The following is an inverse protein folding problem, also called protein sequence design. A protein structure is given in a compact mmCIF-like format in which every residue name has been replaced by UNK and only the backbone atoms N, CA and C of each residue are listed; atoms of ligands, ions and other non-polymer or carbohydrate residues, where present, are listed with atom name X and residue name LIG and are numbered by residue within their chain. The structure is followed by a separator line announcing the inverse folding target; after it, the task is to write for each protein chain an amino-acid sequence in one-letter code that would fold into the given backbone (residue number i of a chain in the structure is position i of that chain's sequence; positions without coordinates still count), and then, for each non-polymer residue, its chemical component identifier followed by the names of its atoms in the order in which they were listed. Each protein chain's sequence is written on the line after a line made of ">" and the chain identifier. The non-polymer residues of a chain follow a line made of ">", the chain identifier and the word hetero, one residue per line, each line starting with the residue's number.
data_IF_664638450042
#
_entry.id   IF_664638450042
#
_cell.length_a   1.000
_cell.length_b   1.000
_cell.length_c   1.000
_cell.angle_alpha   90.00
_cell.angle_beta   90.00
_cell.angle_gamma   90.00
#
_symmetry.space_group_name_H-M   'P 1'
#
loop_
_entity.id
_entity.type
_entity.pdbx_description
1 polymer ?
#
# COMPACT_ATOMS: atom_id res chain seq x y z
N UNK A 1 42.24 -53.68 16.07
CA UNK A 1 42.90 -53.42 15.13
C UNK A 1 42.96 -52.16 14.23
N UNK A 2 44.27 -51.55 14.73
CA UNK A 2 45.41 -51.63 14.27
C UNK A 2 45.44 -52.04 12.68
N UNK A 3 45.83 -51.48 11.63
CA UNK A 3 47.11 -51.46 11.04
C UNK A 3 47.64 -49.67 10.47
N UNK A 4 48.64 -49.05 11.24
CA UNK A 4 49.35 -48.29 10.41
C UNK A 4 50.69 -48.67 9.40
N UNK A 5 50.86 -47.93 8.27
CA UNK A 5 52.05 -47.79 8.18
C UNK A 5 52.29 -46.48 7.09
N UNK A 6 53.19 -45.10 7.56
CA UNK A 6 54.56 -45.37 7.65
C UNK A 6 55.12 -45.35 6.37
N UNK A 7 56.38 -44.47 6.33
CA UNK A 7 56.37 -42.82 6.73
C UNK A 7 58.30 -42.07 6.38
N UNK A 8 58.79 -41.64 5.96
CA UNK A 8 60.02 -40.89 6.62
C UNK A 8 60.87 -40.38 5.26
N UNK A 9 61.77 -39.70 4.71
CA UNK A 9 62.41 -38.66 5.99
C UNK A 9 63.70 -37.75 5.20
N UNK A 10 63.96 -36.63 5.16
CA UNK A 10 64.91 -36.09 5.89
C UNK A 10 65.76 -35.42 4.80
N UNK A 11 65.67 -33.93 4.41
CA UNK A 11 66.57 -33.10 5.80
C UNK A 11 68.02 -32.85 5.07
N UNK A 12 67.96 -31.40 5.08
CA UNK A 12 69.67 -30.82 5.35
C UNK A 12 70.27 -30.07 4.50
N UNK A 13 70.42 -28.56 4.71
CA UNK A 13 71.87 -27.90 4.45
C UNK A 13 71.26 -26.80 3.80
N UNK A 14 71.08 -25.60 4.11
CA UNK A 14 72.11 -24.09 5.01
C UNK A 14 72.90 -23.45 4.30
N UNK A 15 73.25 -22.84 4.07
CA UNK A 15 73.82 -21.65 3.60
C UNK A 15 74.11 -20.13 3.29
N UNK A 16 74.31 -19.13 4.32
CA UNK A 16 74.90 -18.00 4.76
C UNK A 16 75.55 -16.87 4.39
N UNK A 17 74.73 -15.61 3.86
CA UNK A 17 75.88 -14.34 3.87
C UNK A 17 75.85 -14.04 2.92
N UNK A 18 76.32 -12.10 2.97
CA UNK A 18 76.02 -11.24 3.84
C UNK A 18 76.47 -9.95 3.24
N UNK A 19 76.16 -8.59 3.75
CA UNK A 19 76.60 -7.35 3.60
C UNK A 19 76.46 -6.49 2.45
N UNK A 20 75.57 -5.38 2.57
CA UNK A 20 75.77 -3.80 2.93
C UNK A 20 75.70 -3.16 1.38
N UNK A 21 75.00 -2.14 1.42
CA UNK A 21 74.73 -0.83 0.75
C UNK A 21 73.99 0.64 1.51
N UNK A 22 74.71 1.53 2.16
CA UNK A 22 73.96 2.41 2.75
C UNK A 22 73.41 3.27 1.54
N UNK A 23 72.33 4.20 1.85
CA UNK A 23 71.84 5.57 1.03
C UNK A 23 70.56 6.02 1.39
N UNK A 24 71.26 7.21 1.97
CA UNK A 24 70.20 8.47 2.42
C UNK A 24 69.70 8.77 1.76
N UNK A 25 68.51 9.41 1.97
CA UNK A 25 67.57 10.48 0.74
C UNK A 25 65.97 10.95 1.62
N UNK A 26 65.98 11.59 1.89
CA UNK A 26 65.05 12.04 3.09
C UNK A 26 63.70 12.01 2.56
N UNK A 27 62.15 12.68 3.16
CA UNK A 27 61.27 12.10 2.88
C UNK A 27 60.37 12.67 1.99
N UNK A 28 59.44 12.02 1.01
CA UNK A 28 59.01 12.46 0.15
C UNK A 28 57.35 12.64 0.77
N UNK A 29 57.00 14.01 0.76
CA UNK A 29 55.50 13.77 0.94
C UNK A 29 54.76 13.12 0.54
N UNK A 30 53.74 12.36 1.50
CA UNK A 30 52.50 11.71 1.20
C UNK A 30 51.65 12.80 0.09
N UNK A 31 51.55 12.85 -0.68
CA UNK A 31 50.20 13.31 -1.70
C UNK A 31 49.12 12.68 -1.17
N UNK A 32 48.18 13.03 -0.42
CA UNK A 32 47.08 12.65 -0.09
C UNK A 32 46.03 12.71 -1.32
N UNK A 33 46.43 11.42 -2.17
CA UNK A 33 45.09 11.40 -3.26
C UNK A 33 43.87 10.78 -2.56
N UNK A 34 42.98 11.47 -2.71
CA UNK A 34 41.73 11.26 -1.75
C UNK A 34 40.73 10.36 -3.33
N UNK A 35 41.30 9.13 -2.65
CA UNK A 35 40.58 8.07 -3.28
C UNK A 35 39.06 7.98 -3.10
N UNK A 36 38.47 8.56 -3.65
CA UNK A 36 36.77 8.28 -3.76
C UNK A 36 36.88 6.96 -3.79
N UNK A 37 36.77 6.35 -2.69
CA UNK A 37 36.32 4.65 -2.84
C UNK A 37 34.81 4.99 -4.00
N UNK A 38 34.67 4.03 -4.86
CA UNK A 38 34.01 4.14 -5.71
C UNK A 38 32.46 3.69 -4.87
N UNK A 39 31.77 4.20 -4.92
CA UNK A 39 30.28 3.66 -4.66
C UNK A 39 29.96 2.27 -5.16
N UNK A 40 29.94 1.04 -4.50
CA UNK A 40 29.68 0.22 -5.14
C UNK A 40 28.10 0.44 -6.10
N UNK A 41 27.76 0.56 -7.04
CA UNK A 41 26.77 0.97 -8.19
C UNK A 41 26.16 -0.37 -7.60
N UNK A 42 25.19 0.10 -6.28
CA UNK A 42 23.71 -0.93 -6.12
C UNK A 42 22.43 -0.92 -6.76
N UNK A 43 22.89 0.05 -8.33
CA UNK A 43 21.31 -0.68 -9.21
C UNK A 43 21.56 -1.68 -9.52
N UNK A 44 19.88 -2.36 -9.08
CA UNK A 44 19.54 -3.36 -9.70
C UNK A 44 20.37 -3.56 -11.53
N UNK A 45 21.75 -4.67 -11.54
CA UNK A 45 22.01 -4.80 -13.43
C UNK A 45 21.18 -5.47 -14.06
N UNK A 46 20.07 -6.50 -13.63
CA UNK A 46 19.43 -7.63 -14.48
C UNK A 46 18.03 -7.38 -13.76
N UNK A 47 16.94 -7.40 -14.91
CA UNK A 47 15.55 -7.63 -14.31
C UNK A 47 15.51 -8.96 -14.67
N UNK A 48 14.48 -9.44 -13.90
CA UNK A 48 14.25 -11.39 -13.63
C UNK A 48 12.93 -11.14 -14.38
N UNK A 49 12.59 -12.71 -15.05
CA UNK A 49 11.28 -12.76 -16.08
C UNK A 49 10.09 -12.89 -14.92
N UNK A 50 9.09 -12.58 -15.31
CA UNK A 50 8.04 -12.65 -14.94
C UNK A 50 7.70 -14.08 -14.14
N UNK A 51 8.03 -15.57 -15.01
CA UNK A 51 8.42 -16.62 -14.65
C UNK A 51 8.90 -16.54 -13.20
N UNK A 52 10.01 -15.96 -12.87
CA UNK A 52 11.03 -15.84 -11.89
C UNK A 52 10.22 -16.04 -10.85
N UNK A 53 9.62 -14.54 -11.00
CA UNK A 53 8.61 -13.86 -9.93
C UNK A 53 7.52 -15.10 -9.43
N UNK A 54 7.30 -15.33 -10.67
CA UNK A 54 5.89 -16.12 -9.88
C UNK A 54 6.36 -17.32 -9.34
N UNK A 55 7.58 -18.17 -9.53
CA UNK A 55 8.05 -19.17 -8.38
C UNK A 55 8.72 -19.25 -7.65
N UNK A 56 9.24 -17.80 -7.23
CA UNK A 56 9.66 -17.29 -5.83
C UNK A 56 9.07 -16.10 -5.32
N UNK A 57 8.28 -15.76 -5.91
CA UNK A 57 7.19 -14.79 -5.36
C UNK A 57 7.81 -13.55 -4.54
N UNK A 58 8.83 -13.28 -4.74
CA UNK A 58 10.23 -12.07 -4.88
C UNK A 58 10.40 -11.09 -5.52
N UNK A 59 10.20 -9.59 -5.36
CA UNK A 59 11.22 -9.07 -6.57
C UNK A 59 11.00 -7.67 -6.47
N UNK A 60 11.95 -6.89 -7.24
CA UNK A 60 12.14 -5.80 -7.34
C UNK A 60 10.84 -4.81 -7.65
N UNK A 61 10.39 -3.45 -7.45
CA UNK A 61 9.84 -2.38 -7.94
C UNK A 61 9.63 -2.79 -9.77
N UNK A 62 10.84 -2.88 -10.49
CA UNK A 62 10.36 -3.15 -11.50
C UNK A 62 9.89 -4.58 -12.42
N UNK A 63 10.10 -5.49 -11.32
CA UNK A 63 9.59 -6.78 -11.58
C UNK A 63 8.47 -7.09 -11.35
N UNK A 64 7.94 -6.70 -10.22
CA UNK A 64 6.54 -6.90 -9.52
C UNK A 64 5.50 -5.86 -10.67
N UNK A 65 6.28 -4.60 -11.81
CA UNK A 65 5.32 -3.79 -12.24
C UNK A 65 5.07 -4.69 -13.27
N UNK A 66 6.22 -5.63 -13.96
CA UNK A 66 6.54 -5.93 -15.06
C UNK A 66 5.97 -7.06 -14.82
N UNK A 67 5.60 -7.75 -13.96
CA UNK A 67 4.77 -9.22 -13.72
C UNK A 67 3.27 -8.76 -13.85
N UNK A 68 3.16 -7.40 -12.99
CA UNK A 68 1.82 -6.86 -13.11
C UNK A 68 1.02 -6.53 -14.08
N UNK A 69 1.44 -5.99 -15.35
CA UNK A 69 1.30 -5.64 -16.29
C UNK A 69 1.10 -6.75 -17.77
N UNK A 70 2.22 -7.58 -17.31
CA UNK A 70 1.96 -9.02 -18.10
C UNK A 70 0.21 -9.60 -18.12
N UNK A 71 0.11 -9.76 -16.57
CA UNK A 71 -1.42 -10.02 -15.83
C UNK A 71 -1.90 -9.16 -16.71
N UNK A 72 -2.34 -7.86 -16.53
CA UNK A 72 -3.20 -6.98 -17.30
C UNK A 72 -3.49 -7.28 -18.34
N UNK A 73 -2.33 -7.23 -19.35
CA UNK A 73 -2.33 -7.31 -21.10
C UNK A 73 -2.76 -8.09 -21.24
N UNK A 74 -2.64 -9.35 -20.14
CA UNK A 74 -3.23 -10.98 -20.82
C UNK A 74 -4.66 -10.73 -20.24
N UNK A 75 -5.41 -10.16 -19.80
CA UNK A 75 -6.98 -9.90 -19.41
C UNK A 75 -7.37 -8.98 -20.42
N UNK A 76 -6.08 -8.37 -21.27
CA UNK A 76 -7.13 -7.32 -22.51
C UNK A 76 -7.39 -5.73 -21.67
N UNK A 77 -5.95 -5.39 -20.76
CA UNK A 77 -6.20 -4.03 -19.99
C UNK A 77 -5.04 -3.25 -20.88
N UNK A 78 -4.93 -1.99 -21.39
CA UNK A 78 -4.16 -1.52 -22.55
C UNK A 78 -2.85 -0.84 -20.83
N UNK A 79 -2.05 -1.80 -20.88
CA UNK A 79 -1.28 -1.73 -19.23
C UNK A 79 0.00 -0.96 -20.05
N UNK A 80 0.82 -0.23 -19.31
CA UNK A 80 2.04 0.30 -19.36
C UNK A 80 2.64 -0.28 -18.19
N UNK A 81 4.24 -0.38 -17.90
CA UNK A 81 4.82 -0.38 -17.01
C UNK A 81 5.46 1.09 -17.17
N UNK A 82 6.04 1.80 -16.03
CA UNK A 82 6.52 3.08 -15.82
C UNK A 82 7.73 3.09 -15.33
N UNK A 83 8.53 3.63 -15.23
CA UNK A 83 9.70 4.02 -14.91
C UNK A 83 9.91 5.27 -14.69
N UNK A 84 9.84 5.87 -13.30
CA UNK A 84 10.11 6.83 -12.83
C UNK A 84 10.34 7.24 -11.60
N UNK A 85 9.67 8.54 -11.49
CA UNK A 85 10.51 9.08 -9.71
C UNK A 85 9.71 8.97 -8.55
N UNK A 86 9.35 8.53 -8.05
CA UNK A 86 8.22 8.35 -6.52
C UNK A 86 8.80 8.98 -5.25
N UNK A 87 8.08 9.00 -4.50
CA UNK A 87 8.82 9.35 -3.06
C UNK A 87 9.22 8.43 -2.09
N UNK A 88 9.73 8.63 -1.33
CA UNK A 88 10.61 7.88 -0.28
C UNK A 88 9.68 7.11 -0.22
N UNK A 89 8.38 7.50 1.17
CA UNK A 89 7.17 6.79 1.43
C UNK A 89 6.84 5.49 0.23
N UNK A 90 6.67 5.84 -0.74
CA UNK A 90 6.31 5.15 -2.03
C UNK A 90 7.42 3.79 -2.31
N UNK A 91 8.52 4.53 -2.66
CA UNK A 91 9.62 3.41 -2.61
C UNK A 91 10.11 2.46 -1.68
N UNK A 92 9.80 2.79 -0.39
CA UNK A 92 10.04 2.42 0.61
C UNK A 92 8.94 1.15 1.28
N UNK A 93 7.69 1.23 0.75
CA UNK A 93 6.21 0.69 1.04
C UNK A 93 5.77 1.08 1.99
N UNK A 94 6.12 2.25 2.66
CA UNK A 94 6.00 2.67 3.92
C UNK A 94 4.73 3.44 4.11
N UNK A 95 4.01 3.07 4.63
CA UNK A 95 2.16 3.06 4.67
C UNK A 95 2.06 3.81 6.27
N UNK A 96 2.79 3.40 7.23
CA UNK A 96 2.55 4.08 8.65
C UNK A 96 2.44 5.73 9.17
N UNK A 97 1.82 6.39 7.87
CA UNK A 97 1.31 7.55 8.29
C UNK A 97 0.31 7.83 7.54
N UNK A 98 0.34 6.90 6.55
CA UNK A 98 -0.97 6.85 6.09
C UNK A 98 -2.38 6.62 7.18
N UNK A 99 -3.75 7.05 6.89
CA UNK A 99 -5.12 6.10 7.23
C UNK A 99 -5.26 5.14 6.70
N UNK A 100 -5.20 4.00 7.48
CA UNK A 100 -6.18 2.69 7.17
C UNK A 100 -7.35 2.89 6.71
N UNK A 101 -7.63 2.32 5.20
CA UNK A 101 -8.37 2.64 3.98
C UNK A 101 -9.63 1.38 4.54
N UNK A 102 -9.11 0.55 5.50
CA UNK A 102 -10.19 -0.72 5.60
C UNK A 102 -10.52 -0.71 6.80
N UNK A 103 -10.50 0.47 8.28
CA UNK A 103 -11.10 0.76 9.26
C UNK A 103 -12.53 0.89 9.04
N UNK A 104 -13.51 0.19 9.90
CA UNK A 104 -14.80 0.38 9.92
C UNK A 104 -15.08 1.78 9.98
N UNK A 105 -15.52 2.42 9.58
CA UNK A 105 -16.35 4.01 9.87
C UNK A 105 -17.19 3.73 11.15
N UNK A 106 -17.44 4.31 12.18
CA UNK A 106 -18.43 4.37 12.86
C UNK A 106 -19.54 4.00 12.60
N UNK A 107 -20.36 3.16 12.08
CA UNK A 107 -21.97 3.13 11.76
C UNK A 107 -22.32 4.82 12.35
N UNK A 108 -22.76 5.71 11.36
CA UNK A 108 -23.33 6.60 11.48
C UNK A 108 -24.80 6.11 12.22
N UNK A 109 -24.83 6.17 14.02
CA UNK A 109 -25.65 5.74 14.65
C UNK A 109 -26.82 6.64 13.76
N UNK A 110 -27.49 5.57 12.85
CA UNK A 110 -28.92 6.25 12.51
C UNK A 110 -29.35 7.26 13.51
N UNK A 111 -29.34 8.52 13.14
CA UNK A 111 -29.98 9.30 14.24
C UNK A 111 -31.10 8.62 14.54
N UNK A 112 -32.05 7.79 15.57
CA UNK A 112 -32.89 7.49 16.49
C UNK A 112 -33.11 9.23 16.01
N UNK A 113 -34.43 8.97 14.96
CA UNK A 113 -35.09 10.44 15.15
C UNK A 113 -35.66 10.65 16.34
N UNK A 114 -35.55 11.06 17.22
CA UNK A 114 -36.89 10.98 18.48
C UNK A 114 -38.02 10.58 18.00
N UNK A 115 -38.43 9.13 18.27
CA UNK A 115 -39.96 8.83 17.40
C UNK A 115 -40.41 9.49 18.31
N UNK A 116 -40.98 10.57 17.69
CA UNK A 116 -42.26 12.06 18.28
C UNK A 116 -43.32 11.19 18.35
N UNK A 117 -43.58 10.79 19.65
CA UNK A 117 -45.03 10.15 19.64
C UNK A 117 -45.72 9.37 19.01
N UNK A 118 -46.01 8.42 19.77
CA UNK A 118 -47.64 7.73 20.29
C UNK A 118 -47.32 7.02 20.78
N UNK A 119 -47.61 6.62 22.64
CA UNK A 119 -48.24 5.76 23.25
C UNK A 119 -49.10 6.16 24.13
N UNK A 120 -50.31 5.97 24.22
CA UNK A 120 -51.54 6.34 24.81
C UNK A 120 -51.03 6.98 26.64
N UNK A 121 -51.30 8.15 26.45
CA UNK A 121 -52.00 8.73 27.55
C UNK A 121 -52.24 7.52 29.21
N UNK A 122 -51.64 7.72 29.88
CA UNK A 122 -51.65 7.63 31.33
C UNK A 122 -52.55 8.63 31.66
N UNK A 123 -53.82 8.26 33.04
CA UNK A 123 -54.74 9.15 33.31
C UNK A 123 -54.22 9.85 34.13
N UNK A 124 -52.70 10.06 34.54
CA UNK A 124 -51.92 11.04 35.52
C UNK A 124 -50.53 11.44 34.70
N UNK A 125 -50.90 12.98 34.11
CA UNK A 125 -49.77 13.73 33.92
C UNK A 125 -48.90 14.21 34.96
N UNK A 126 -47.74 13.14 35.27
CA UNK A 126 -46.94 13.87 36.32
C UNK A 126 -46.71 15.49 35.65
N UNK A 127 -47.20 16.62 36.47
CA UNK A 127 -46.26 17.03 35.83
C UNK A 127 -45.00 17.61 36.85
N UNK A 128 -44.19 17.79 35.63
CA UNK A 128 -42.86 18.24 36.17
C UNK A 128 -42.60 19.76 36.92
N UNK A 129 -42.28 19.40 38.24
CA UNK A 129 -41.81 20.87 39.09
C UNK A 129 -41.55 21.54 38.22
N UNK A 130 -42.00 22.92 38.56
CA UNK A 130 -42.08 23.93 37.32
C UNK A 130 -40.50 24.46 38.01
N UNK A 131 -39.27 24.38 37.53
CA UNK A 131 -38.56 24.94 37.84
C UNK A 131 -38.12 26.05 37.55
N UNK A 132 -38.40 27.22 38.56
CA UNK A 132 -38.34 28.64 38.35
C UNK A 132 -36.84 29.70 38.57
N UNK A 133 -36.36 29.05 36.83
CA UNK A 133 -35.62 29.55 36.89
C UNK A 133 -35.34 31.39 36.06
N UNK A 134 -34.45 31.69 36.80
CA UNK A 134 -34.72 33.13 36.31
C UNK A 134 -33.94 33.62 34.58
N UNK A 135 -34.71 34.02 33.76
CA UNK A 135 -34.54 34.07 32.05
C UNK A 135 -33.10 34.90 32.02
N UNK A 136 -32.74 35.41 32.62
CA UNK A 136 -31.48 36.53 32.57
C UNK A 136 -30.76 35.19 33.11
N UNK A 137 -30.69 34.41 34.06
CA UNK A 137 -28.95 33.65 34.46
C UNK A 137 -29.54 32.36 33.14
N UNK A 138 -30.45 31.81 32.16
CA UNK A 138 -29.95 30.91 31.11
C UNK A 138 -29.55 31.81 30.05
N UNK A 139 -29.45 32.98 30.23
CA UNK A 139 -29.01 33.57 28.92
C UNK A 139 -27.50 33.88 29.22
N UNK A 140 -26.87 34.38 30.73
CA UNK A 140 -25.72 33.91 31.19
C UNK A 140 -24.74 32.56 31.24
N UNK A 141 -25.39 31.57 31.08
CA UNK A 141 -25.13 30.14 30.83
C UNK A 141 -25.34 29.73 29.81
N UNK A 142 -26.09 30.33 28.79
CA UNK A 142 -25.69 30.07 27.24
C UNK A 142 -24.65 30.77 26.83
N UNK A 143 -24.62 31.73 26.95
CA UNK A 143 -23.11 32.41 27.20
C UNK A 143 -21.99 32.21 27.16
N UNK A 144 -21.87 31.91 28.48
CA UNK A 144 -20.92 31.14 29.03
C UNK A 144 -20.53 29.71 28.22
N UNK A 145 -21.63 28.74 28.21
CA UNK A 145 -21.34 27.74 27.54
C UNK A 145 -21.03 27.81 26.11
N UNK A 146 -21.28 28.91 25.35
CA UNK A 146 -20.78 29.22 23.98
C UNK A 146 -19.48 29.36 24.02
N UNK A 147 -19.18 30.64 24.63
CA UNK A 147 -17.27 31.04 25.23
C UNK A 147 -16.77 29.69 25.50
N UNK A 148 -17.23 28.65 26.09
CA UNK A 148 -16.71 27.14 26.65
C UNK A 148 -16.47 26.50 25.18
N UNK A 149 -17.44 26.13 24.37
CA UNK A 149 -17.13 25.60 23.13
C UNK A 149 -16.28 26.35 22.42
N UNK A 150 -16.86 27.73 21.85
CA UNK A 150 -15.36 28.18 20.97
C UNK A 150 -13.93 28.17 21.49
N UNK A 151 -13.51 28.15 23.28
CA UNK A 151 -12.57 27.85 23.29
C UNK A 151 -11.76 26.48 23.20
N UNK A 152 -12.77 25.61 23.28
CA UNK A 152 -12.50 24.08 23.13
C UNK A 152 -12.48 23.99 21.84
N UNK A 153 -12.87 24.26 21.13
CA UNK A 153 -12.62 23.88 18.97
C UNK A 153 -11.50 25.23 18.71
N UNK A 154 -11.61 26.13 19.60
CA UNK A 154 -9.99 26.73 19.35
C UNK A 154 -8.52 25.68 20.21
N UNK A 155 -8.95 25.35 20.95
CA UNK A 155 -7.67 24.16 21.36
C UNK A 155 -7.80 23.06 20.74
N UNK A 156 -8.76 22.53 20.50
CA UNK A 156 -8.35 21.39 19.63
C UNK A 156 -8.07 21.82 18.47
N UNK A 157 -8.30 22.97 17.70
CA UNK A 157 -8.00 23.49 16.43
C UNK A 157 -6.10 23.75 16.57
N UNK A 158 -5.86 24.35 17.84
CA UNK A 158 -4.23 24.42 18.16
C UNK A 158 -3.69 23.37 18.24
N UNK A 159 -4.28 22.27 18.96
CA UNK A 159 -4.10 21.08 19.37
C UNK A 159 -3.28 20.08 17.90
N UNK A 160 -4.88 20.02 17.20
CA UNK A 160 -4.58 19.61 15.17
C UNK A 160 -3.72 20.22 14.50
N UNK A 161 -3.47 21.47 14.54
CA UNK A 161 -2.28 22.08 14.16
C UNK A 161 -1.06 21.70 14.73
N UNK A 162 -0.55 21.40 15.99
CA UNK A 162 0.57 21.42 16.73
C UNK A 162 1.28 19.46 16.02
N UNK A 163 -0.08 18.64 16.38
CA UNK A 163 -0.19 17.17 15.58
C UNK A 163 0.26 17.20 13.95
N UNK A 164 -0.38 18.34 13.34
CA UNK A 164 -0.08 18.30 12.07
C UNK A 164 1.46 18.82 11.59
N UNK A 165 1.97 20.01 12.71
CA UNK A 165 3.29 20.06 12.61
C UNK A 165 4.40 19.35 12.48
N UNK A 166 4.36 18.13 13.83
CA UNK A 166 4.60 17.45 14.32
C UNK A 166 4.98 16.03 13.42
N UNK A 167 3.68 16.35 12.67
CA UNK A 167 3.52 14.80 11.64
C UNK A 167 4.57 15.56 10.71
N UNK A 168 5.00 16.32 10.50
CA UNK A 168 5.59 16.92 8.88
C UNK A 168 6.75 15.89 8.97
N UNK A 169 6.92 15.33 7.92
CA UNK A 169 8.15 14.58 6.97
C UNK A 169 9.28 15.98 7.73
N UNK A 170 10.38 14.87 7.96
CA UNK A 170 11.70 15.49 7.63
C UNK A 170 11.87 15.69 6.15
N UNK A 171 12.61 17.40 6.02
CA UNK A 171 13.17 17.34 4.47
C UNK A 171 13.65 16.01 3.75
N UNK A 172 13.53 15.59 2.77
CA UNK A 172 13.91 14.47 2.16
C UNK A 172 15.09 14.88 1.19
N UNK A 173 16.63 15.01 1.45
CA UNK A 173 17.61 15.17 0.71
C UNK A 173 17.52 14.14 -0.78
N UNK A 174 16.82 12.84 -0.98
CA UNK A 174 16.47 12.34 -2.60
C UNK A 174 15.32 12.72 -3.17
N UNK A 175 14.56 13.60 -2.40
CA UNK A 175 13.55 13.63 -3.25
C UNK A 175 13.62 13.79 -4.95
N UNK A 176 12.47 13.22 -5.45
CA UNK A 176 13.28 13.34 -6.90
C UNK A 176 14.18 12.45 -7.49
N UNK A 177 14.68 11.40 -6.84
CA UNK A 177 15.69 11.00 -7.16
C UNK A 177 16.51 10.00 -7.08
N UNK A 178 14.69 9.25 -6.25
CA UNK A 178 14.76 7.73 -6.23
C UNK A 178 13.94 7.11 -7.36
N UNK A 179 14.65 6.59 -8.27
CA UNK A 179 13.78 5.45 -9.54
C UNK A 179 12.70 4.48 -8.60
N UNK A 180 11.33 4.40 -9.32
CA UNK A 180 10.67 3.84 -9.01
C UNK A 180 9.78 2.96 -10.12
N UNK A 181 9.18 1.83 -10.21
CA UNK A 181 8.27 1.25 -11.43
C UNK A 181 6.73 1.23 -10.82
N UNK A 182 6.11 1.84 -11.68
CA UNK A 182 4.44 1.18 -11.18
C UNK A 182 3.83 0.61 -12.44
N UNK A 183 2.55 0.72 -12.50
CA UNK A 183 1.43 0.01 -13.68
C UNK A 183 0.94 1.07 -14.01
N UNK A 184 0.96 1.70 -15.05
CA UNK A 184 -0.65 2.71 -15.59
C UNK A 184 -1.34 1.79 -16.72
N UNK A 185 -2.47 2.12 -16.33
CA UNK A 185 -3.75 1.81 -17.27
C UNK A 185 -4.36 3.17 -18.32
N UNK A 186 -4.13 3.27 -19.25
CA UNK A 186 -4.68 4.01 -19.84
C UNK A 186 -6.05 3.53 -20.69
N UNK A 187 -7.09 4.93 -20.80
CA UNK A 187 -7.60 4.40 -21.25
C UNK A 187 -7.81 3.53 -23.62
N UNK A 188 -8.01 3.14 -23.83
CA UNK A 188 -8.21 3.11 -25.25
C UNK A 188 -9.49 2.80 -25.33
N UNK A 189 -9.68 4.26 -26.62
CA UNK A 189 -10.88 4.76 -27.01
C UNK A 189 -10.98 3.77 -28.37
N UNK A 190 -12.66 3.18 -27.76
CA UNK A 190 -12.98 2.23 -29.04
C UNK A 190 -12.39 0.45 -28.49
N UNK A 191 -11.61 0.87 -27.28
CA UNK A 191 -11.34 -0.93 -26.98
C UNK A 191 -12.41 -1.48 -25.69
N UNK A 192 -12.75 -3.37 -25.39
CA UNK A 192 -13.36 -3.81 -25.21
C UNK A 192 -13.91 -3.53 -23.78
N UNK A 193 -12.92 -2.70 -22.63
CA UNK A 193 -13.01 -1.99 -21.68
C UNK A 193 -12.66 -0.13 -21.38
N UNK A 194 -13.58 0.67 -22.34
CA UNK A 194 -13.47 1.89 -22.17
C UNK A 194 -14.39 2.29 -21.41
N UNK A 195 -15.26 1.20 -20.92
CA UNK A 195 -16.17 1.61 -20.21
C UNK A 195 -15.33 2.09 -18.84
N UNK A 196 -14.36 1.10 -18.41
CA UNK A 196 -14.72 0.54 -17.31
C UNK A 196 -12.95 1.56 -16.44
N UNK A 197 -12.68 2.19 -17.52
CA UNK A 197 -11.35 2.93 -17.86
C UNK A 197 -11.63 4.25 -18.40
N UNK A 198 -12.41 5.13 -17.90
CA UNK A 198 -12.77 6.12 -18.51
C UNK A 198 -11.42 7.76 -18.17
N UNK A 199 -10.14 7.73 -17.69
CA UNK A 199 -9.16 7.80 -17.04
C UNK A 199 -7.72 7.18 -16.72
N UNK A 200 -6.98 8.07 -16.85
CA UNK A 200 -5.49 7.03 -16.38
C UNK A 200 -5.58 6.51 -15.13
N UNK A 201 -5.20 5.49 -15.09
CA UNK A 201 -4.84 5.05 -13.32
C UNK A 201 -3.91 4.80 -13.42
N UNK A 202 -3.22 4.70 -12.16
CA UNK A 202 -1.76 3.87 -11.96
C UNK A 202 -1.86 3.25 -10.55
N UNK A 203 -0.86 2.10 -10.39
CA UNK A 203 -1.61 0.83 -9.61
C UNK A 203 -0.16 0.33 -9.08
N UNK A 204 0.04 0.78 -7.67
CA UNK A 204 1.29 0.25 -7.04
C UNK A 204 1.45 -1.56 -6.84
N UNK A 205 2.12 -2.02 -8.02
CA UNK A 205 2.76 -3.59 -7.76
C UNK A 205 2.61 -4.37 -6.62
N UNK A 206 3.06 -3.51 -5.85
CA UNK A 206 3.61 -4.00 -4.10
C UNK A 206 2.42 -3.92 -3.30
N UNK A 207 1.52 -3.31 -3.15
CA UNK A 207 0.13 -3.24 -2.38
C UNK A 207 -0.79 -3.25 -3.28
N UNK A 208 -0.78 -3.24 -4.55
CA UNK A 208 -2.50 -3.69 -5.65
C UNK A 208 -3.05 -2.48 -5.09
N UNK A 209 -2.57 -0.83 -4.39
CA UNK A 209 -3.78 0.02 -4.56
C UNK A 209 -3.21 0.93 -6.23
N UNK A 210 -4.72 0.84 -6.50
CA UNK A 210 -4.87 2.14 -7.59
C UNK A 210 -5.21 3.31 -7.24
N UNK A 211 -4.46 4.32 -7.94
CA UNK A 211 -4.43 5.59 -7.98
C UNK A 211 -4.38 6.33 -8.95
N UNK A 212 -5.70 7.37 -8.98
CA UNK A 212 -6.27 8.31 -10.24
C UNK A 212 -5.41 9.59 -10.66
N UNK A 213 -5.17 9.79 -11.69
CA UNK A 213 -4.00 10.61 -11.93
C UNK A 213 -4.31 12.52 -11.35
N UNK A 214 -5.57 12.29 -11.52
CA UNK A 214 -6.33 13.41 -11.15
C UNK A 214 -5.90 13.71 -9.17
N UNK A 215 -5.85 13.20 -9.00
CA UNK A 215 -5.90 12.90 -7.13
C UNK A 215 -4.45 13.96 -6.74
N UNK A 216 -4.48 15.14 -6.53
CA UNK A 216 -3.35 15.62 -5.04
C UNK A 216 -2.50 14.63 -4.76
N UNK A 217 -2.87 13.74 -3.67
CA UNK A 217 -2.42 12.41 -3.44
C UNK A 217 -1.35 11.88 -4.14
N UNK A 218 -1.85 11.41 -5.26
CA UNK A 218 -0.75 10.80 -6.24
C UNK A 218 0.23 11.95 -6.93
N UNK A 219 -0.01 13.20 -6.86
CA UNK A 219 0.87 13.88 -7.72
C UNK A 219 1.61 13.89 -6.41
N UNK A 220 1.92 13.84 -5.38
CA UNK A 220 3.23 14.03 -4.13
C UNK A 220 3.69 12.72 -3.96
N UNK A 221 3.26 11.35 -4.79
CA UNK A 221 3.11 10.18 -4.54
C UNK A 221 4.44 9.92 -5.96
N UNK A 222 3.83 10.17 -6.85
CA UNK A 222 4.40 10.24 -7.95
C UNK A 222 5.15 11.54 -8.84
N UNK A 223 6.32 11.67 -8.40
CA UNK A 223 7.07 12.70 -8.82
C UNK A 223 7.24 13.14 -10.14
N UNK A 224 7.49 12.12 -10.99
CA UNK A 224 7.86 12.23 -12.81
C UNK A 224 7.60 11.19 -13.53
N UNK A 225 7.51 11.18 -14.70
CA UNK A 225 7.65 9.85 -15.49
C UNK A 225 8.87 9.93 -16.74
N UNK A 226 9.66 8.65 -16.87
CA UNK A 226 10.88 9.04 -17.82
C UNK A 226 10.34 8.06 -19.05
N UNK A 227 9.81 7.05 -18.86
CA UNK A 227 9.63 6.28 -20.08
C UNK A 227 8.59 5.36 -19.63
N UNK A 228 8.01 4.53 -20.55
CA UNK A 228 6.51 3.95 -20.20
C UNK A 228 6.81 2.63 -21.33
N UNK A 229 6.41 1.12 -20.74
CA UNK A 229 7.20 -0.03 -22.32
C UNK A 229 5.76 -0.47 -21.73
N UNK A 230 5.18 -1.43 -22.92
CA UNK A 230 4.28 -2.63 -22.94
C UNK A 230 5.19 -3.78 -23.21
N UNK A 231 3.97 -4.87 -24.23
CA UNK A 231 4.62 -5.35 -25.20
C UNK A 231 4.62 -5.60 -26.61
N UNK A 232 4.34 -4.00 -27.06
CA UNK A 232 4.24 -3.57 -28.44
C UNK A 232 5.18 -2.61 -28.91
N UNK A 233 5.92 -1.76 -27.42
CA UNK A 233 6.64 -0.74 -27.81
C UNK A 233 7.02 -0.15 -26.44
N UNK A 234 8.31 0.73 -26.33
CA UNK A 234 8.72 1.67 -25.13
C UNK A 234 9.12 2.90 -26.04
N UNK A 235 8.27 3.50 -24.60
CA UNK A 235 8.49 5.28 -25.07
C UNK A 235 9.12 6.11 -24.26
N UNK A 236 10.07 7.50 -24.59
CA UNK A 236 10.67 7.75 -23.86
C UNK A 236 9.39 9.24 -23.80
N UNK A 237 9.28 9.59 -22.39
CA UNK A 237 8.91 10.81 -22.14
C UNK A 237 9.80 12.05 -22.50
N UNK A 238 9.08 13.35 -23.71
CA UNK A 238 9.57 13.99 -24.37
C UNK A 238 9.62 15.34 -23.73
N UNK A 239 8.19 15.34 -23.23
CA UNK A 239 8.14 16.47 -22.08
C UNK A 239 8.80 17.27 -21.28
N UNK A 240 8.55 18.78 -21.00
CA UNK A 240 9.09 19.06 -19.59
C UNK A 240 8.87 18.92 -18.52
N UNK A 241 9.20 18.26 -18.16
CA UNK A 241 8.43 17.31 -16.48
C UNK A 241 9.01 17.71 -15.22
N UNK A 242 8.90 19.26 -15.48
CA UNK A 242 9.41 20.31 -14.27
C UNK A 242 8.30 20.18 -13.34
N UNK A 243 7.87 18.90 -12.97
CA UNK A 243 7.23 18.88 -11.56
C UNK A 243 5.88 18.12 -11.84
N UNK A 244 5.64 16.99 -11.44
CA UNK A 244 4.62 15.83 -10.89
C UNK A 244 3.94 15.16 -12.08
N UNK A 245 3.51 14.28 -11.89
CA UNK A 245 2.92 13.12 -13.11
C UNK A 245 1.73 13.85 -13.51
N UNK A 246 0.79 14.59 -12.48
CA UNK A 246 -0.44 15.66 -13.01
C UNK A 246 -0.23 16.27 -14.04
N UNK A 247 0.89 16.68 -14.97
CA UNK A 247 0.91 17.66 -15.93
C UNK A 247 0.79 16.58 -17.02
N UNK A 248 1.22 15.56 -16.85
CA UNK A 248 1.89 14.63 -17.89
C UNK A 248 0.54 14.50 -18.92
N UNK A 249 0.65 14.38 -20.08
CA UNK A 249 -0.33 14.61 -21.69
C UNK A 249 0.02 13.04 -22.13
N UNK A 250 -1.14 11.77 -21.43
CA UNK A 250 -1.05 10.61 -22.23
C UNK A 250 -1.39 10.26 -23.32
N UNK A 251 -1.32 11.14 -24.57
CA UNK A 251 -1.45 10.93 -25.31
C UNK A 251 -0.03 10.55 -26.40
N UNK A 252 -0.36 9.05 -26.67
CA UNK A 252 0.83 8.13 -27.02
C UNK A 252 1.29 8.39 -28.52
N UNK A 253 0.09 9.34 -29.57
CA UNK A 253 0.23 8.70 -30.88
C UNK A 253 1.31 10.14 -31.40
N UNK A 254 1.23 11.44 -30.20
CA UNK A 254 2.08 12.99 -30.22
C UNK A 254 3.38 12.18 -30.19
N UNK A 255 4.61 11.89 -31.19
CA UNK A 255 5.71 12.14 -31.12
C UNK A 255 6.38 12.99 -30.49
N UNK A 256 6.16 14.40 -30.86
CA UNK A 256 6.60 15.81 -29.58
C UNK A 256 6.34 15.66 -28.20
N UNK A 257 5.48 14.33 -27.62
CA UNK A 257 5.25 14.05 -26.27
C UNK A 257 5.96 13.08 -25.61
N UNK A 258 5.76 12.00 -26.66
CA UNK A 258 6.29 10.55 -26.29
C UNK A 258 7.10 10.01 -27.48
N UNK A 259 8.40 9.88 -27.30
CA UNK A 259 9.04 9.18 -28.42
C UNK A 259 9.34 7.74 -28.45
N UNK A 260 8.53 6.93 -29.62
CA UNK A 260 8.91 5.33 -29.57
C UNK A 260 9.62 4.95 -29.64
N UNK A 261 10.37 4.03 -29.59
CA UNK A 261 11.52 3.35 -29.74
C UNK A 261 11.58 2.48 -31.11
N UNK A 262 10.38 1.71 -31.06
CA UNK A 262 10.60 0.69 -32.40
C UNK A 262 9.28 1.70 -33.60
N UNK A 263 10.18 2.41 -34.52
CA UNK A 263 9.23 2.37 -35.82
C UNK A 263 8.79 1.80 -36.20
N UNK A 264 7.16 1.70 -36.22
CA UNK A 264 6.26 1.26 -36.87
C UNK A 264 5.33 0.34 -35.71
N UNK A 265 5.45 0.19 -34.91
CA UNK A 265 4.65 -0.60 -33.53
C UNK A 265 4.01 0.45 -32.97
N UNK A 266 2.91 0.19 -32.39
CA UNK A 266 1.92 -0.68 -32.70
C UNK A 266 1.35 -0.47 -34.40
N UNK A 267 0.59 -1.35 -34.99
CA UNK A 267 0.57 -0.94 -36.68
C UNK A 267 -0.74 -0.10 -36.92
N UNK A 268 -1.05 0.29 -36.12
CA UNK A 268 -2.55 1.00 -35.94
C UNK A 268 -1.56 2.10 -35.57
N UNK A 269 -0.85 2.96 -35.71
CA UNK A 269 -0.02 4.39 -35.35
C UNK A 269 0.58 4.46 -36.70
N UNK A 270 0.80 3.48 -37.94
CA UNK A 270 1.14 3.72 -39.36
C UNK A 270 0.03 4.82 -40.10
N UNK A 271 0.37 5.96 -39.57
CA UNK A 271 0.10 6.82 -40.42
C UNK A 271 -0.54 6.01 -42.29
N UNK A 272 -1.69 5.60 -42.50
CA UNK A 272 -2.20 5.59 -43.62
C UNK A 272 -1.53 6.79 -44.59
N UNK A 273 -0.75 7.22 -45.19
CA UNK A 273 -0.26 8.38 -46.36
C UNK A 273 -0.16 7.27 -47.50
N UNK A 274 -0.28 7.85 -48.41
CA UNK A 274 -0.21 7.33 -49.44
C UNK A 274 1.48 6.70 -49.54
N UNK A 275 2.15 5.53 -49.87
CA UNK A 275 3.21 4.88 -49.59
C UNK A 275 3.83 5.13 -50.80
N UNK A 276 4.67 5.78 -51.49
CA UNK A 276 5.51 5.88 -52.43
C UNK A 276 6.15 4.69 -52.36
N UNK A 277 6.65 3.98 -53.66
CA UNK A 277 6.90 2.77 -53.72
C UNK A 277 8.06 2.53 -53.17
N UNK A 278 9.18 3.81 -53.25
CA UNK A 278 10.91 3.71 -52.35
C UNK A 278 10.70 3.44 -51.08
N UNK A 279 9.56 4.43 -50.31
CA UNK A 279 9.38 4.04 -48.98
C UNK A 279 8.89 2.60 -48.29
N UNK A 280 7.99 2.10 -49.34
CA UNK A 280 7.88 0.38 -48.87
C UNK A 280 9.13 -0.58 -48.19
N UNK A 281 10.37 -0.01 -48.75
CA UNK A 281 11.41 -0.95 -48.65
C UNK A 281 12.39 -0.32 -46.93
N UNK A 282 12.01 0.68 -46.84
CA UNK A 282 12.31 1.73 -45.82
C UNK A 282 11.17 0.91 -44.82
N UNK A 283 10.47 0.86 -44.93
CA UNK A 283 9.33 0.20 -43.88
C UNK A 283 9.64 -1.10 -43.80
N UNK A 284 10.02 -1.84 -44.65
CA UNK A 284 10.61 -3.83 -44.09
C UNK A 284 11.84 -3.45 -42.82
N UNK A 285 12.12 -2.40 -42.94
CA UNK A 285 13.58 -2.54 -41.76
C UNK A 285 13.33 -2.10 -40.37
N UNK A 286 11.93 -2.32 -40.18
CA UNK A 286 11.47 -1.73 -38.93
C UNK A 286 11.85 -3.24 -38.14
N UNK A 287 12.26 -2.62 -36.54
CA UNK A 287 13.06 -3.58 -35.61
C UNK A 287 11.52 -3.87 -34.90
N UNK A 288 10.84 -5.40 -35.51
CA UNK A 288 9.31 -6.04 -34.80
C UNK A 288 9.96 -6.11 -33.48
N UNK A 289 9.02 -6.10 -32.27
CA UNK A 289 9.14 -6.97 -31.41
C UNK A 289 8.95 -8.48 -31.09
N UNK A 290 10.16 -8.94 -30.22
CA UNK A 290 10.46 -10.27 -30.40
C UNK A 290 9.76 -10.75 -29.86
N UNK A 291 8.91 -11.87 -30.21
CA UNK A 291 7.77 -12.98 -29.62
C UNK A 291 8.25 -13.27 -28.36
N UNK A 292 7.73 -13.31 -27.27
CA UNK A 292 7.84 -13.64 -25.81
C UNK A 292 8.32 -14.69 -25.12
N UNK A 293 10.02 -14.97 -24.89
CA UNK A 293 10.69 -15.99 -24.15
C UNK A 293 10.16 -16.34 -22.94
N UNK A 294 8.63 -15.54 -22.29
CA UNK A 294 8.71 -16.38 -21.06
C UNK A 294 7.27 -17.06 -21.24
N UNK A 295 7.49 -18.47 -20.18
CA UNK A 295 6.30 -19.38 -20.16
C UNK A 295 4.63 -18.17 -19.74
N UNK A 296 4.08 -18.88 -20.17
CA UNK A 296 2.51 -18.55 -20.18
C UNK A 296 2.35 -18.41 -18.00
N UNK A 297 1.91 -17.07 -17.72
CA UNK A 297 1.02 -17.18 -16.19
C UNK A 297 -0.03 -18.18 -15.76
N UNK A 298 0.18 -18.84 -15.03
CA UNK A 298 -0.69 -20.29 -14.89
C UNK A 298 -0.79 -19.76 -13.07
N UNK A 299 -1.81 -19.15 -12.82
CA UNK A 299 -1.83 -19.30 -11.28
C UNK A 299 -2.67 -20.35 -10.50
N UNK A 300 -2.34 -21.52 -10.16
CA UNK A 300 -3.32 -22.74 -9.71
C UNK A 300 -3.88 -21.99 -8.55
N UNK A 301 -5.14 -22.64 -8.02
CA UNK A 301 -6.80 -22.58 -7.63
C UNK A 301 -5.50 -22.22 -6.02
N UNK A 302 -4.87 -23.70 -5.59
CA UNK A 302 -4.24 -23.55 -4.47
C UNK A 302 -3.48 -22.05 -4.61
N UNK A 303 -2.69 -21.84 -5.15
CA UNK A 303 -1.87 -20.72 -5.05
C UNK A 303 -2.46 -19.16 -5.11
N UNK A 304 -3.93 -19.25 -5.79
CA UNK A 304 -5.02 -17.87 -5.67
C UNK A 304 -5.29 -17.91 -4.58
N UNK A 305 -6.03 -19.09 -3.78
CA UNK A 305 -6.27 -19.34 -2.69
C UNK A 305 -5.53 -18.62 -1.27
N UNK A 306 -4.35 -19.06 -1.42
CA UNK A 306 -3.08 -19.00 -0.51
C UNK A 306 -3.18 -17.09 -0.65
N UNK A 307 -2.97 -16.45 -1.31
CA UNK A 307 -3.17 -14.64 -1.59
C UNK A 307 -1.57 -14.69 -1.39
N UNK A 308 -1.43 -14.30 -0.23
CA UNK A 308 0.03 -14.09 -0.12
C UNK A 308 1.18 -15.03 0.36
N UNK A 309 2.54 -14.44 0.17
CA UNK A 309 4.10 -15.32 0.33
C UNK A 309 3.39 -15.86 1.75
N UNK A 310 3.66 -17.46 2.29
CA UNK A 310 3.13 -18.03 3.44
C UNK A 310 1.84 -17.46 4.23
N UNK A 311 0.63 -17.27 3.10
CA UNK A 311 -0.33 -17.54 3.24
C UNK A 311 -0.89 -15.92 4.41
N UNK A 312 0.30 -14.93 4.97
CA UNK A 312 -0.21 -13.95 6.11
C UNK A 312 0.57 -12.64 4.66
N UNK A 313 0.03 -11.63 5.50
CA UNK A 313 0.66 -10.08 5.20
C UNK A 313 0.18 -9.29 6.31
N UNK A 314 1.07 -8.66 7.02
CA UNK A 314 0.88 -7.90 8.32
C UNK A 314 1.06 -6.08 7.13
N UNK A 315 0.68 -5.06 7.46
CA UNK A 315 0.93 -3.72 6.97
C UNK A 315 0.93 -2.46 7.88
N UNK A 316 1.43 -2.02 8.29
CA UNK A 316 1.38 -0.68 9.24
C UNK A 316 0.96 0.77 8.53
N UNK A 317 0.17 0.77 9.26
CA UNK A 317 -0.73 1.93 8.83
C UNK A 317 -0.38 3.28 10.00
N UNK A 318 -0.76 4.22 9.71
CA UNK A 318 -0.95 5.58 10.94
C UNK A 318 -1.43 4.96 11.93
N UNK A 319 -0.75 4.82 12.88
CA UNK A 319 -1.87 3.99 14.61
C UNK A 319 -2.30 3.16 14.12
N UNK A 320 -2.10 2.10 13.31
CA UNK A 320 -2.81 1.18 13.18
C UNK A 320 -2.45 -0.51 12.50
N UNK A 321 -2.09 -1.59 13.10
CA UNK A 321 -1.54 -2.61 12.67
C UNK A 321 -2.58 -3.54 11.78
N UNK A 322 -2.72 -3.74 10.46
CA UNK A 322 -3.16 -4.39 9.82
C UNK A 322 -2.49 -6.02 9.67
N UNK A 323 -3.63 -7.31 9.92
CA UNK A 323 -2.90 -8.64 9.41
C UNK A 323 -4.00 -8.97 8.86
N UNK A 324 -3.97 -9.71 7.42
CA UNK A 324 -4.47 -10.33 6.31
C UNK A 324 -3.92 -11.65 6.62
N UNK A 325 -4.92 -12.84 6.52
CA UNK A 325 -4.90 -14.13 6.54
C UNK A 325 -5.54 -14.85 4.69
N UNK A 326 -4.97 -15.62 4.54
CA UNK A 326 -5.38 -16.80 3.35
C UNK A 326 -6.89 -17.06 4.66
N UNK A 327 -7.61 -17.38 3.26
CA UNK A 327 -8.65 -18.44 3.18
C UNK A 327 -7.92 -19.68 3.99
N UNK A 328 -8.90 -20.24 5.12
CA UNK A 328 -8.35 -21.53 5.78
C UNK A 328 -7.45 -21.80 6.38
N UNK A 329 -6.30 -20.61 6.40
CA UNK A 329 -4.98 -20.68 7.39
C UNK A 329 -5.07 -20.22 8.32
N UNK A 330 -5.90 -19.84 9.44
CA UNK A 330 -6.34 -19.78 10.56
C UNK A 330 -7.84 -21.29 10.94
N UNK A 331 -7.47 -21.71 11.81
CA UNK A 331 -8.74 -22.53 12.33
C UNK A 331 -9.70 -22.01 12.39
N UNK A 332 -10.00 -20.90 12.91
CA UNK A 332 -11.00 -20.14 13.62
C UNK A 332 -11.27 -19.46 12.44
N UNK A 333 -11.28 -19.40 11.51
CA UNK A 333 -11.77 -18.74 9.91
C UNK A 333 -11.40 -17.54 10.58
N UNK A 334 -10.63 -16.57 10.69
CA UNK A 334 -9.81 -15.57 10.94
C UNK A 334 -9.25 -15.13 9.38
N UNK A 335 -9.81 -13.83 8.92
CA UNK A 335 -9.84 -13.11 7.19
C UNK A 335 -8.40 -11.96 7.46
N UNK A 336 -8.87 -11.23 8.63
CA UNK A 336 -8.67 -9.81 8.88
C UNK A 336 -8.67 -9.85 9.74
N UNK A 337 -7.40 -9.30 10.95
CA UNK A 337 -7.41 -8.42 12.02
C UNK A 337 -7.05 -7.30 11.96
N UNK A 338 -7.48 -5.97 12.94
CA UNK A 338 -7.08 -4.85 12.57
C UNK A 338 -6.77 -4.00 14.09
N UNK A 339 -5.87 -3.56 14.75
CA UNK A 339 -5.35 -3.17 15.62
C UNK A 339 -5.54 -1.81 15.48
N UNK A 340 -5.94 -1.17 16.21
CA UNK A 340 -5.71 0.72 16.33
C UNK A 340 -5.08 0.63 17.81
N UNK A 341 -4.17 1.33 17.66
CA UNK A 341 -2.94 2.13 18.73
C UNK A 341 -3.79 3.57 19.00
N UNK A 342 -3.44 3.90 20.41
CA UNK A 342 -2.86 5.24 20.93
C UNK A 342 -1.84 6.15 20.32
N UNK A 343 -1.30 5.17 19.86
CA UNK A 343 0.32 5.36 19.98
C UNK A 343 1.02 5.18 18.81
N UNK A 344 2.28 5.96 18.01
CA UNK A 344 2.34 5.79 16.91
C UNK A 344 3.36 4.31 16.72
N UNK A 345 3.72 3.59 17.97
CA UNK A 345 4.90 2.95 17.88
C UNK A 345 3.82 1.42 17.87
N UNK A 346 2.82 1.65 17.86
CA UNK A 346 2.21 0.68 18.34
C UNK A 346 2.23 -0.61 19.71
N UNK A 347 2.38 0.14 20.90
CA UNK A 347 2.00 -0.26 21.91
C UNK A 347 1.32 -0.40 22.92
N UNK A 348 0.06 0.77 22.52
CA UNK A 348 -1.24 0.47 23.30
C UNK A 348 -2.39 0.38 22.57
N UNK A 349 -2.45 -0.79 22.87
CA UNK A 349 -3.96 -1.17 21.76
C UNK A 349 -5.19 -0.52 22.42
N UNK A 350 -6.08 0.07 21.32
CA UNK A 350 -7.04 0.80 21.83
C UNK A 350 -8.41 0.14 21.39
N UNK A 351 -8.50 -0.59 20.07
CA UNK A 351 -9.68 -1.29 19.87
C UNK A 351 -8.82 -2.60 18.42
N UNK A 352 -9.95 -3.66 18.68
CA UNK A 352 -9.66 -4.47 17.40
C UNK A 352 -10.82 -4.91 16.82
N UNK A 353 -10.50 -4.93 15.65
CA UNK A 353 -11.54 -5.54 14.47
C UNK A 353 -11.52 -6.75 14.06
N UNK A 354 -12.35 -7.69 13.78
CA UNK A 354 -11.58 -8.79 13.38
C UNK A 354 -12.78 -9.40 12.02
N UNK A 355 -11.99 -9.50 11.04
CA UNK A 355 -13.30 -9.94 10.44
C UNK A 355 -13.51 -11.69 9.55
N UNK A 356 -14.01 -12.94 9.78
CA UNK A 356 -14.10 -13.68 9.75
C UNK A 356 -14.54 -13.95 8.25
N UNK A 357 -14.33 -15.38 8.06
CA UNK A 357 -15.20 -16.28 7.11
C UNK A 357 -15.04 -17.80 7.01
N UNK A 358 -16.02 -18.06 6.54
CA UNK A 358 -15.93 -19.97 6.72
C UNK A 358 -16.54 -20.22 7.64
N UNK A 359 -17.22 -19.77 8.94
CA UNK A 359 -17.10 -20.04 10.47
C UNK A 359 -18.69 -20.79 10.30
N UNK A 360 -18.73 -22.21 10.83
CA UNK A 360 -20.04 -22.99 11.17
C UNK A 360 -21.17 -22.00 11.86
N UNK A 361 -20.74 -20.96 12.83
CA UNK A 361 -21.49 -20.32 13.76
C UNK A 361 -21.96 -19.33 12.70
N UNK A 362 -21.58 -18.11 11.29
CA UNK A 362 -22.04 -18.02 10.89
C UNK A 362 -21.26 -16.33 11.47
N UNK A 363 -20.38 -15.92 12.03
CA UNK A 363 -19.83 -15.12 12.60
C UNK A 363 -18.91 -14.07 11.07
N UNK A 364 -19.56 -13.24 11.53
CA UNK A 364 -18.68 -12.43 10.34
C UNK A 364 -17.62 -11.50 10.69
N UNK A 365 -17.93 -10.36 11.44
CA UNK A 365 -17.08 -9.61 11.90
C UNK A 365 -17.26 -9.02 13.81
N UNK A 366 -16.24 -9.24 14.47
CA UNK A 366 -15.92 -9.11 15.94
C UNK A 366 -15.36 -7.75 16.09
N UNK A 367 -15.96 -6.53 16.65
CA UNK A 367 -15.33 -5.42 17.38
C UNK A 367 -15.47 -5.28 19.17
N UNK A 368 -14.07 -5.23 19.02
CA UNK A 368 -13.70 -5.18 20.65
C UNK A 368 -12.57 -3.68 20.94
N UNK A 369 -13.25 -3.26 21.90
CA UNK A 369 -12.87 -1.97 22.17
C UNK A 369 -11.86 -2.54 24.00
N UNK A 370 -10.91 -2.27 24.05
CA UNK A 370 -10.01 -2.73 24.96
C UNK A 370 -10.22 -1.51 25.90
N UNK A 371 -10.40 -0.44 26.32
CA UNK A 371 -10.24 0.63 26.80
C UNK A 371 -11.86 0.52 27.59
N UNK A 372 -13.12 -0.33 27.08
CA UNK A 372 -13.94 -0.66 28.17
C UNK A 372 -14.18 -1.91 27.70
N UNK A 373 -13.44 -2.87 27.47
CA UNK A 373 -13.70 -4.30 27.81
C UNK A 373 -14.82 -5.05 26.84
N UNK A 374 -14.97 -3.70 26.01
CA UNK A 374 -16.72 -3.95 25.32
C UNK A 374 -16.50 -4.65 23.76
N UNK A 375 -17.70 -5.87 23.98
CA UNK A 375 -17.05 -7.12 22.77
C UNK A 375 -18.55 -6.62 21.73
N UNK A 376 -18.49 -6.91 20.64
CA UNK A 376 -19.67 -6.46 19.44
C UNK A 376 -19.45 -7.39 18.56
N UNK A 377 -20.08 -8.43 18.29
CA UNK A 377 -20.23 -9.78 17.50
C UNK A 377 -21.42 -9.68 16.05
N UNK A 378 -20.82 -9.35 15.21
CA UNK A 378 -22.05 -9.55 14.02
C UNK A 378 -21.86 -10.63 12.92
N UNK A 379 -23.33 -11.36 12.88
CA UNK A 379 -23.28 -12.61 12.45
C UNK A 379 -24.12 -12.57 10.94
N UNK A 380 -24.04 -13.30 10.20
CA UNK A 380 -24.57 -13.94 8.89
C UNK A 380 -26.07 -14.33 8.71
N UNK A 381 -26.60 -14.17 8.29
CA UNK A 381 -27.85 -14.41 8.37
C UNK A 381 -28.47 -15.88 7.83
N UNK A 382 -29.43 -16.34 8.93
CA UNK A 382 -29.31 -18.35 8.85
C UNK A 382 -29.02 -18.89 10.38
N UNK A 383 -28.61 -17.65 11.06
CA UNK A 383 -28.72 -18.88 12.75
C UNK A 383 -29.98 -18.51 13.60
N UNK A 384 -30.24 -19.98 13.93
CA UNK A 384 -31.09 -19.97 14.66
C UNK A 384 -31.78 -19.22 15.71
N UNK A 385 -30.97 -18.28 16.01
CA UNK A 385 -31.20 -17.27 16.87
C UNK A 385 -31.15 -15.94 16.52
N UNK A 386 -31.34 -15.82 15.42
CA UNK A 386 -31.58 -14.85 14.48
C UNK A 386 -32.80 -13.61 15.21
N UNK A 387 -32.45 -12.86 16.62
CA UNK A 387 -33.81 -11.77 16.34
C UNK A 387 -33.90 -10.82 15.37
N UNK A 388 -34.65 -10.74 14.83
CA UNK A 388 -35.24 -9.72 13.72
C UNK A 388 -34.85 -7.92 14.26
N UNK A 389 -33.30 -7.87 13.90
CA UNK A 389 -33.01 -6.58 13.70
C UNK A 389 -32.75 -5.93 15.13
N UNK A 390 -31.47 -6.54 15.74
CA UNK A 390 -31.25 -5.33 16.76
C UNK A 390 -29.22 -6.23 17.28
N UNK A 391 -28.75 -5.16 16.94
CA UNK A 391 -27.19 -5.73 17.74
C UNK A 391 -27.11 -6.38 19.22
N UNK A 392 -26.95 -7.63 18.75
CA UNK A 392 -26.32 -8.49 20.34
C UNK A 392 -25.12 -7.48 20.73
N UNK A 393 -25.80 -6.69 21.89
CA UNK A 393 -24.25 -6.24 22.75
C UNK A 393 -24.60 -7.28 23.65
N UNK A 394 -23.19 -8.23 23.70
CA UNK A 394 -23.20 -9.29 24.38
C UNK A 394 -22.28 -8.48 25.29
N UNK A 395 -22.05 -7.89 26.45
CA UNK A 395 -21.94 -7.32 27.34
C UNK A 395 -21.57 -8.04 27.74
N UNK A 396 -20.88 -9.52 27.74
CA UNK A 396 -20.30 -10.81 29.07
C UNK A 396 -19.37 -10.15 29.68
N UNK A 397 -19.68 -9.20 30.66
CA UNK A 397 -19.21 -8.98 32.02
C UNK A 397 -19.35 -10.36 32.71
N UNK A 398 -18.03 -11.29 32.44
CA UNK A 398 -17.73 -12.27 33.57
C UNK A 398 -17.87 -11.75 34.94
N UNK A 399 -18.70 -11.17 35.38
CA UNK A 399 -18.51 -10.95 37.20
C UNK A 399 -18.75 -12.33 37.91
N UNK A 400 -17.71 -12.91 38.88
CA UNK A 400 -17.61 -14.34 38.81
C UNK A 400 -18.48 -14.75 40.27
N UNK A 401 -19.61 -13.94 40.55
CA UNK A 401 -20.33 -14.04 41.93
C UNK A 401 -21.68 -14.64 41.18
N UNK A 402 -21.84 -15.56 41.59
CA UNK A 402 -23.09 -16.48 41.68
C UNK A 402 -24.71 -15.35 42.22
N UNK A 403 -26.09 -15.35 41.78
CA UNK A 403 -26.83 -15.59 42.35
C UNK A 403 -28.15 -16.33 41.76
N UNK A 404 -29.19 -16.49 42.50
CA UNK A 404 -29.74 -17.75 42.11
C UNK A 404 -31.26 -17.38 41.43
N UNK A 405 -32.15 -18.06 40.42
CA UNK A 405 -32.99 -16.84 39.78
C UNK A 405 -34.45 -17.55 41.04
N UNK A 406 -34.98 -17.34 41.73
CA UNK A 406 -36.05 -17.92 42.29
C UNK A 406 -37.11 -17.66 41.37
N UNK A 407 -38.02 -17.99 40.85
CA UNK A 407 -39.59 -17.98 40.28
C UNK A 407 -40.22 -17.01 41.13
N UNK A 408 -40.99 -16.24 41.26
CA UNK A 408 -42.14 -15.68 41.26
C UNK A 408 -43.08 -15.74 40.30
N UNK A 409 -44.25 -16.28 39.70
CA UNK A 409 -45.70 -16.55 38.97
C UNK A 409 -45.92 -15.49 38.51
#
# INVERSE_FOLDING_TARGET
>A
MMVTRGGKRGTDGEGAGNANGRGSGGPRARSRDGGREAGVDCRPKQLRSPTWIQKFRKGNCFECATFLASLLLGQGYNAFVISGYASREQTLCDLTRRSCPSVPRPDKQAEREPKAGQLEITKYKLRLPIEYKSEFLLKLEEEEAKKLEEKLLSDEKKQQKLINELEQLPPDEYRGHRIHSWVAILPELGGPRDQEIPCPLFIEPTTGVSYGTADDDTAQLYLGVESIWNDKNYWVNMQPSAGSCANVAWDLTKAELWEHLLSGEPWTMRETGEVDEESGVEQEKHLDMPASYVDQINISEAEFEKRFPNGTKTTFYKKTKVERYAPYLQPNGLMQRITMYDDYNCTSPTETYENYANRSDNLVESRKNLNNDTVVDYYARGRADQCKGGSLLTSLCFDRHRLILLDEK
#
